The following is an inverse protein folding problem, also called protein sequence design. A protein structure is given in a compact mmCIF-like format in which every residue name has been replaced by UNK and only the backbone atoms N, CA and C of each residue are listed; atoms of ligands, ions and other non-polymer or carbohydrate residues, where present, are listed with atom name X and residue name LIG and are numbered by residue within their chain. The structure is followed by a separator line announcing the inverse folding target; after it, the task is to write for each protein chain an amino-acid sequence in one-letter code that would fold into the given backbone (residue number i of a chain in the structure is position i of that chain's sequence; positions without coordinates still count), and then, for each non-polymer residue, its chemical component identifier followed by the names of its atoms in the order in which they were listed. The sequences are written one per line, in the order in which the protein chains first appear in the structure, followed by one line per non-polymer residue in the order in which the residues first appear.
data_IF_124606957375
#
_entry.id   IF_124606957375
#
_cell.length_a   1.000
_cell.length_b   1.000
_cell.length_c   1.000
_cell.angle_alpha   90.00
_cell.angle_beta   90.00
_cell.angle_gamma   90.00
#
_symmetry.space_group_name_H-M   'P 1'
#
loop_
_entity.id
_entity.type
_entity.pdbx_description
1 polymer ?
#
# COMPACT_ATOMS: atom_id res chain seq x y z
N UNK A 1 -3.93 8.51 -0.21
CA UNK A 1 -4.98 7.54 -0.56
C UNK A 1 -5.42 7.93 -1.85
N UNK A 2 -5.66 6.53 -2.53
CA UNK A 2 -5.44 6.41 -4.25
C UNK A 2 -6.65 5.67 -4.38
N UNK A 3 -7.83 5.84 -5.68
CA UNK A 3 -8.45 4.71 -5.95
C UNK A 3 -8.12 3.89 -7.10
N UNK A 4 -8.52 2.71 -7.98
CA UNK A 4 -8.22 1.78 -8.84
C UNK A 4 -9.38 1.13 -9.45
N UNK A 5 -10.20 1.65 -9.81
CA UNK A 5 -11.61 1.25 -9.76
C UNK A 5 -12.20 1.23 -9.01
N UNK A 6 -12.83 0.06 -8.07
CA UNK A 6 -13.56 0.08 -6.78
C UNK A 6 -12.35 -0.07 -5.72
N UNK A 7 -11.44 -0.39 -5.82
CA UNK A 7 -10.00 -0.74 -5.18
C UNK A 7 -9.41 0.27 -4.24
N UNK A 8 -9.66 1.01 -3.19
CA UNK A 8 -9.16 1.92 -2.40
C UNK A 8 -7.78 1.17 -1.44
N UNK A 9 -6.73 2.29 -2.18
CA UNK A 9 -4.89 1.94 -1.64
C UNK A 9 -4.93 2.85 -0.41
N UNK A 10 -4.69 2.49 0.45
CA UNK A 10 -4.34 3.38 1.83
C UNK A 10 -2.85 2.55 2.03
N UNK A 11 -2.06 3.95 1.97
CA UNK A 11 -0.78 3.91 2.38
C UNK A 11 -0.18 4.69 3.90
N UNK A 12 0.17 4.03 4.52
CA UNK A 12 0.93 5.10 5.69
C UNK A 12 2.51 5.02 6.15
N UNK A 13 3.21 6.17 5.85
CA UNK A 13 4.66 6.14 6.39
C UNK A 13 4.91 6.46 8.12
N UNK A 14 5.80 5.09 8.91
CA UNK A 14 6.32 6.10 9.97
C UNK A 14 7.15 5.89 10.05
N UNK A 15 7.72 7.13 11.17
CA UNK A 15 9.01 7.10 11.27
C UNK A 15 9.59 5.88 12.50
N UNK A 16 10.56 4.88 12.37
CA UNK A 16 11.22 3.96 13.06
C UNK A 16 12.34 4.58 14.49
N UNK A 17 13.39 5.55 12.89
CA UNK A 17 14.06 5.96 13.80
C UNK A 17 14.88 7.27 12.97
N UNK A 18 15.35 8.60 13.59
CA UNK A 18 16.01 9.50 12.05
C UNK A 18 15.80 8.77 11.05
N UNK A 19 15.94 9.40 9.59
CA UNK A 19 16.37 9.33 8.59
C UNK A 19 15.70 7.46 7.85
N UNK A 20 14.90 6.53 8.99
CA UNK A 20 14.49 5.81 9.26
C UNK A 20 12.63 5.16 9.21
N UNK A 21 12.41 5.15 7.54
CA UNK A 21 10.81 5.25 7.43
C UNK A 21 10.32 3.99 7.09
N UNK A 22 9.52 2.99 8.08
CA UNK A 22 8.45 2.27 7.50
C UNK A 22 7.07 2.85 6.69
N UNK A 23 7.29 1.49 5.46
CA UNK A 23 5.97 1.93 4.32
C UNK A 23 4.98 0.65 4.63
N UNK A 24 4.33 0.80 4.90
CA UNK A 24 2.77 0.17 4.99
C UNK A 24 1.93 0.33 3.51
N UNK A 25 1.00 -0.57 3.35
CA UNK A 25 -0.23 -0.57 2.50
C UNK A 25 -1.65 -1.73 3.27
N UNK A 26 -2.58 -1.55 3.25
CA UNK A 26 -3.80 -1.81 2.80
C UNK A 26 -4.64 -1.75 1.60
N UNK A 27 -5.00 -2.70 0.92
CA UNK A 27 -6.46 -2.27 0.18
C UNK A 27 -7.65 -2.75 0.30
N UNK A 28 -8.33 -2.31 -0.31
CA UNK A 28 -9.61 -2.44 0.20
C UNK A 28 -11.03 -2.01 -1.06
N UNK A 29 -11.89 -3.46 -1.23
CA UNK A 29 -13.05 -3.09 -2.15
C UNK A 29 -13.93 -2.39 -1.41
N UNK A 30 -14.40 -1.14 -1.98
CA UNK A 30 -15.14 0.09 -1.48
C UNK A 30 -16.45 -0.59 -1.81
N UNK A 31 -17.19 -1.32 -2.51
CA UNK A 31 -18.63 -1.31 -2.61
C UNK A 31 -18.93 -2.31 -1.77
N UNK A 32 -18.71 -3.38 -1.06
CA UNK A 32 -18.76 -4.64 -0.20
C UNK A 32 -18.14 -3.74 1.20
N UNK A 33 -16.81 -3.17 1.13
CA UNK A 33 -15.74 -2.68 2.16
C UNK A 33 -14.76 -4.43 2.37
N UNK A 34 -14.64 -5.00 1.66
CA UNK A 34 -13.66 -6.56 2.05
C UNK A 34 -12.38 -5.65 2.00
N UNK A 35 -11.47 -6.27 3.08
CA UNK A 35 -10.46 -6.14 3.18
C UNK A 35 -9.28 -7.14 1.74
N UNK A 36 -9.22 -6.65 0.82
CA UNK A 36 -8.37 -7.81 -0.02
C UNK A 36 -7.02 -7.92 0.02
N UNK A 37 -6.40 -6.49 0.72
CA UNK A 37 -5.04 -6.62 1.35
C UNK A 37 -5.08 -6.26 3.00
N UNK A 38 -4.72 -7.04 3.66
CA UNK A 38 -4.90 -6.53 5.15
C UNK A 38 -3.38 -5.80 4.67
N UNK A 39 -2.92 -4.78 5.86
CA UNK A 39 -1.82 -3.64 6.24
C UNK A 39 -0.49 -4.92 6.56
N UNK A 40 -0.20 -4.23 4.98
CA UNK A 40 1.18 -4.95 4.78
C UNK A 40 2.66 -3.88 5.08
N UNK A 41 3.09 -4.50 5.66
CA UNK A 41 4.62 -4.26 5.65
C UNK A 41 5.16 -4.14 4.05
N UNK A 42 5.82 -3.19 2.96
CA UNK A 42 6.45 -3.02 2.36
C UNK A 42 7.87 -3.09 2.37
N UNK A 43 8.30 -4.46 2.41
CA UNK A 43 9.55 -5.11 2.05
C UNK A 43 10.23 -4.89 4.03
N UNK A 44 10.10 -6.03 4.10
CA UNK A 44 10.43 -6.20 5.37
C UNK A 44 11.97 -6.23 5.83
N UNK A 45 12.51 -6.99 5.27
CA UNK A 45 13.97 -7.40 5.40
C UNK A 45 15.56 -6.34 4.72
N UNK A 46 15.15 -5.35 4.06
CA UNK A 46 16.15 -4.51 3.60
C UNK A 46 15.78 -2.83 4.08
N UNK A 47 15.58 -2.10 5.21
CA UNK A 47 15.85 -1.41 5.44
C UNK A 47 15.29 0.07 5.56
N UNK A 48 14.14 0.42 5.77
CA UNK A 48 13.75 1.59 6.12
C UNK A 48 14.16 2.50 4.84
N UNK A 49 13.24 3.27 4.26
CA UNK A 49 13.36 4.49 3.49
C UNK A 49 13.72 5.48 4.11
N UNK A 50 14.63 6.60 3.39
CA UNK A 50 15.12 7.37 3.90
C UNK A 50 14.51 8.72 4.60
N UNK A 51 13.34 8.62 3.83
CA UNK A 51 12.43 9.93 4.28
C UNK A 51 10.97 9.36 3.85
N UNK A 52 9.78 9.56 4.57
CA UNK A 52 8.40 9.47 4.51
C UNK A 52 7.82 9.49 3.17
N UNK A 53 8.29 10.26 2.35
CA UNK A 53 7.92 10.54 0.78
C UNK A 53 8.51 8.98 -0.43
N UNK A 54 9.03 8.96 -0.13
CA UNK A 54 10.24 7.34 -0.88
C UNK A 54 9.14 6.34 0.29
N UNK A 55 9.02 6.86 1.54
CA UNK A 55 8.25 5.41 1.84
C UNK A 55 6.80 5.09 1.31
N UNK A 56 6.00 6.36 1.02
CA UNK A 56 4.89 6.10 0.68
C UNK A 56 4.66 5.66 -1.05
N UNK A 57 5.48 6.59 -1.61
CA UNK A 57 5.76 6.21 -2.72
C UNK A 57 6.15 4.62 -3.27
N UNK A 58 6.50 4.20 -3.03
CA UNK A 58 6.92 2.55 -2.79
C UNK A 58 6.15 1.74 -2.06
N UNK A 59 5.34 1.62 -1.15
CA UNK A 59 4.46 1.66 -1.21
C UNK A 59 2.73 1.60 -1.87
N UNK A 60 2.70 3.02 -2.57
CA UNK A 60 1.96 2.99 -3.64
C UNK A 60 2.04 2.62 -4.93
N UNK A 61 3.68 2.50 -5.31
CA UNK A 61 3.86 1.53 -6.47
C UNK A 61 3.97 0.16 -6.36
N UNK A 62 3.92 0.06 -4.82
CA UNK A 62 4.09 -1.97 -4.79
C UNK A 62 2.30 -2.40 -4.73
N UNK A 63 1.48 -1.47 -3.97
CA UNK A 63 -0.15 -2.05 -4.79
C UNK A 63 -0.19 -1.77 -5.86
N UNK A 64 -0.16 -1.06 -6.40
CA UNK A 64 -0.58 -0.46 -8.01
C UNK A 64 0.22 -1.41 -8.66
N UNK A 65 1.29 -2.45 -8.46
CA UNK A 65 2.02 -3.34 -9.18
C UNK A 65 0.90 -4.96 -8.88
N UNK A 66 0.64 -5.03 -7.78
CA UNK A 66 -0.36 -5.87 -7.33
C UNK A 66 -1.91 -6.05 -8.25
N UNK A 67 -2.31 -4.79 -8.24
CA UNK A 67 -3.63 -5.04 -8.70
C UNK A 67 -3.08 -4.84 -10.27
N UNK A 68 -2.33 -4.35 -10.92
CA UNK A 68 -1.75 -4.64 -12.19
C UNK A 68 -1.53 -5.87 -12.84
N UNK A 69 -1.04 -6.69 -11.58
CA UNK A 69 -0.77 -7.86 -11.98
C UNK A 69 -2.09 -9.01 -11.92
N UNK A 70 -3.42 -8.17 -11.69
CA UNK A 70 -4.14 -8.87 -11.29
C UNK A 70 -4.21 -9.55 -10.08
N UNK A 71 -3.85 -9.60 -8.91
CA UNK A 71 -3.78 -9.91 -7.91
C UNK A 71 -5.11 -9.96 -7.12
N UNK A 72 -5.61 -8.69 -7.46
CA UNK A 72 -7.05 -8.19 -6.65
C UNK A 72 -7.97 -7.98 -7.84
N UNK A 73 -9.39 -8.62 -7.69
CA UNK A 73 -10.31 -7.70 -8.96
C UNK A 73 -10.80 -6.68 -8.01
N UNK A 74 -11.11 -5.58 -8.58
CA UNK A 74 -11.04 -4.19 -8.29
C UNK A 74 -12.16 -3.98 -8.78
N UNK A 75 -13.37 -4.61 -9.57
CA UNK A 75 -14.39 -4.06 -9.97
C UNK A 75 -15.42 -3.95 -9.18
N UNK A 76 -16.35 -3.69 -9.04
CA UNK A 76 -17.47 -3.59 -7.99
C UNK A 76 -18.11 -4.53 -8.26
N UNK A 77 -18.16 -5.28 -6.82
CA UNK A 77 -19.27 -6.40 -6.57
C UNK A 77 -20.78 -6.71 -7.29
#
# INVERSE_FOLDING_TARGET
MTFRGDCKIEVSAYEISPNAWRAEVSILRVSDGEILLPRTTVRESINTYSNAGTALEVARAYAEAMITAGQFDCSPA
#
